data_IF_185876330844
#
_entry.id   IF_185876330844
#
_cell.length_a   1.000
_cell.length_b   1.000
_cell.length_c   1.000
_cell.angle_alpha   90.00
_cell.angle_beta   90.00
_cell.angle_gamma   90.00
#
_symmetry.space_group_name_H-M   'P 1'
#
loop_
_entity.id
_entity.type
_entity.pdbx_description
1 polymer ?
#
# COMPACT_ATOMS: atom_id res chain seq x y z
N UNK A 1 10.62 7.08 3.02
CA UNK A 1 9.60 6.85 3.76
C UNK A 1 7.92 6.47 3.46
N UNK A 2 7.51 5.82 3.39
CA UNK A 2 6.18 5.69 2.92
C UNK A 2 5.03 6.22 4.04
N UNK A 3 3.96 6.96 3.86
CA UNK A 3 2.76 7.08 4.43
C UNK A 3 1.62 6.58 4.46
N UNK A 4 0.47 6.73 4.85
CA UNK A 4 -0.69 6.53 4.86
C UNK A 4 -1.95 6.70 5.97
N UNK A 5 -3.08 7.79 5.67
CA UNK A 5 -3.58 8.15 6.50
C UNK A 5 -4.75 7.18 6.85
N UNK A 6 -4.58 7.19 8.36
CA UNK A 6 -5.84 6.60 9.54
C UNK A 6 -7.29 7.19 9.31
N UNK A 7 -8.06 6.40 8.10
CA UNK A 7 -9.27 7.09 8.05
C UNK A 7 -10.44 6.74 9.04
N UNK A 8 -10.30 5.34 8.53
CA UNK A 8 -11.08 4.42 9.22
C UNK A 8 -10.56 2.93 9.24
N UNK A 9 -9.34 3.09 10.56
CA UNK A 9 -8.67 1.53 9.89
C UNK A 9 -8.47 0.97 11.65
N UNK A 10 -9.23 1.13 12.31
CA UNK A 10 -8.84 0.58 14.26
C UNK A 10 -8.24 -0.56 14.21
N UNK A 11 -8.70 -1.56 13.62
CA UNK A 11 -7.59 -2.65 13.88
C UNK A 11 -6.25 -2.62 13.49
N UNK A 12 -5.77 -2.04 11.91
CA UNK A 12 -4.49 -1.85 11.64
C UNK A 12 -3.76 -1.27 12.36
N UNK A 13 -4.65 -0.31 13.03
CA UNK A 13 -3.84 1.24 14.24
C UNK A 13 -3.76 0.14 15.65
N UNK A 14 -4.71 -0.58 15.95
CA UNK A 14 -4.50 -1.06 17.39
C UNK A 14 -3.49 -2.32 17.01
N UNK A 15 -3.12 -3.05 16.12
CA UNK A 15 -2.15 -3.99 15.14
C UNK A 15 -1.22 -3.60 15.74
N UNK A 16 -0.75 -1.83 15.44
CA UNK A 16 0.34 -1.36 15.06
C UNK A 16 0.91 -1.04 16.15
N UNK A 17 -0.10 -0.66 17.26
CA UNK A 17 -0.07 -0.26 18.94
C UNK A 17 1.17 -1.37 19.34
N UNK A 18 0.64 -2.46 19.28
CA UNK A 18 1.52 -3.85 19.79
C UNK A 18 2.83 -4.47 19.01
N UNK A 19 2.88 -3.96 17.42
CA UNK A 19 3.79 -4.58 16.75
C UNK A 19 4.05 -3.22 15.61
N UNK A 20 4.93 -2.26 15.72
CA UNK A 20 5.10 -1.89 14.63
C UNK A 20 5.90 -2.41 13.69
N UNK A 21 5.87 -3.44 13.12
CA UNK A 21 6.52 -3.96 11.49
C UNK A 21 5.55 -4.11 10.62
N UNK A 22 5.49 -3.72 9.66
CA UNK A 22 4.36 -3.62 8.88
C UNK A 22 4.90 -4.07 7.54
N UNK A 23 4.07 -4.51 6.60
CA UNK A 23 4.35 -5.03 4.79
C UNK A 23 2.84 -4.12 4.01
N UNK A 24 3.28 -3.29 3.36
CA UNK A 24 2.87 -2.79 2.22
C UNK A 24 3.07 -3.38 1.13
N UNK A 25 1.96 -3.93 0.21
CA UNK A 25 1.64 -4.41 -1.00
C UNK A 25 1.41 -3.51 -2.18
N UNK A 26 2.26 -3.40 -3.18
CA UNK A 26 1.11 -2.15 -4.38
C UNK A 26 1.50 -3.20 -5.72
N UNK A 27 0.55 -3.79 -6.13
CA UNK A 27 0.15 -4.48 -7.25
C UNK A 27 -0.40 -3.96 -8.27
N UNK A 28 0.44 -4.41 -9.35
CA UNK A 28 -0.30 -4.41 -10.69
C UNK A 28 -1.43 -5.50 -10.63
N UNK A 29 -2.82 -5.79 -10.85
CA UNK A 29 -3.25 -6.55 -10.88
C UNK A 29 -3.23 -6.97 -12.49
N UNK A 30 -3.24 -6.14 -13.44
CA UNK A 30 -3.29 -6.40 -14.90
C UNK A 30 -2.18 -7.37 -15.29
N UNK A 31 -0.82 -7.11 -14.49
CA UNK A 31 0.55 -7.56 -14.67
C UNK A 31 0.66 -8.53 -13.89
N UNK A 32 -0.21 -9.01 -13.01
CA UNK A 32 0.29 -9.64 -11.83
C UNK A 32 1.32 -9.38 -11.06
N UNK A 33 1.87 -8.32 -10.80
CA UNK A 33 3.62 -8.45 -10.45
C UNK A 33 3.45 -6.92 -9.72
N UNK A 34 4.01 -6.47 -9.06
CA UNK A 34 4.16 -5.27 -7.90
C UNK A 34 5.74 -5.11 -6.92
N UNK A 35 5.47 -4.18 -5.82
CA UNK A 35 6.21 -4.58 -4.55
C UNK A 35 5.85 -4.82 -3.32
N UNK A 36 6.85 -5.58 -2.54
CA UNK A 36 6.47 -5.53 -1.17
C UNK A 36 7.27 -4.48 -0.61
N UNK A 37 6.82 -3.63 0.21
CA UNK A 37 7.97 -2.69 1.21
C UNK A 37 8.08 -3.79 2.43
N UNK A 38 8.70 -3.46 3.30
CA UNK A 38 8.75 -4.00 4.70
C UNK A 38 9.73 -2.40 5.49
N UNK A 39 9.28 -2.53 6.72
CA UNK A 39 9.57 -1.59 7.35
C UNK A 39 9.03 -1.45 8.31
N UNK A 40 9.35 -0.44 9.58
CA UNK A 40 8.25 -0.03 10.96
C UNK A 40 7.69 1.31 10.88
N UNK A 41 6.34 0.78 10.93
CA UNK A 41 5.40 1.76 11.04
C UNK A 41 5.59 2.86 12.89
N UNK A 42 5.26 4.12 12.74
CA UNK A 42 5.24 5.00 13.72
C UNK A 42 3.93 5.57 13.22
N UNK A 43 3.13 5.69 14.31
CA UNK A 43 1.43 6.46 14.37
C UNK A 43 1.78 7.84 15.22
N UNK A 44 1.51 8.95 14.12
CA UNK A 44 1.75 10.52 14.44
C UNK A 44 0.38 10.67 14.30
N UNK A 45 0.15 11.69 15.95
CA UNK A 45 -1.47 12.12 15.96
C UNK A 45 -1.48 13.75 15.92
N UNK A 46 -0.36 14.08 17.11
CA UNK A 46 0.17 15.47 17.15
C UNK A 46 1.35 15.75 16.84
N UNK A 47 2.41 15.83 15.87
CA UNK A 47 3.25 16.97 15.87
C UNK A 47 3.36 17.92 14.56
N UNK A 48 4.08 18.68 14.31
CA UNK A 48 4.36 19.01 13.30
C UNK A 48 4.42 18.64 12.07
N UNK A 49 4.83 17.29 12.32
CA UNK A 49 5.07 16.55 10.79
C UNK A 49 3.68 15.96 10.77
N UNK A 50 2.52 15.54 11.66
CA UNK A 50 1.48 15.68 10.97
C UNK A 50 0.92 16.50 10.18
N UNK A 51 0.67 18.16 10.89
CA UNK A 51 0.55 19.04 10.17
C UNK A 51 0.80 19.08 8.84
N UNK A 52 1.94 19.32 8.52
CA UNK A 52 2.50 18.97 7.34
C UNK A 52 2.16 17.97 6.03
N UNK A 53 2.01 16.58 6.94
CA UNK A 53 1.50 15.64 5.65
C UNK A 53 -0.13 16.11 5.56
N UNK A 54 -0.96 16.12 6.75
CA UNK A 54 -2.37 16.63 6.30
C UNK A 54 -2.22 17.68 5.45
N UNK A 55 -1.66 18.60 5.31
CA UNK A 55 -1.57 19.64 4.75
C UNK A 55 -1.52 19.21 3.12
N UNK A 56 -1.02 18.53 2.82
CA UNK A 56 -0.82 17.33 1.46
C UNK A 56 -1.66 16.52 1.19
N UNK A 57 -2.31 15.58 2.35
CA UNK A 57 -3.59 15.26 1.97
C UNK A 57 -4.61 16.26 1.63
N UNK A 58 -4.95 17.08 1.87
CA UNK A 58 -5.91 18.33 1.93
C UNK A 58 -5.99 18.76 0.42
N UNK A 59 -4.32 18.83 0.21
CA UNK A 59 -4.03 19.60 -1.32
C UNK A 59 -4.68 18.50 -2.55
N UNK A 60 -4.41 17.29 -2.32
CA UNK A 60 -5.12 16.14 -3.41
C UNK A 60 -6.32 16.12 -3.27
N UNK A 61 -6.77 16.52 -2.42
CA UNK A 61 -8.27 16.78 -2.12
C UNK A 61 -9.00 15.51 -1.67
N UNK A 62 -8.16 14.81 0.03
CA UNK A 62 -8.99 14.45 0.73
C UNK A 62 -9.83 14.84 1.34
N UNK A 63 -11.01 14.88 1.85
CA UNK A 63 -12.04 15.31 2.66
C UNK A 63 -12.38 14.87 3.89
N UNK A 64 -12.22 13.23 4.10
CA UNK A 64 -12.42 12.70 4.99
C UNK A 64 -12.22 12.81 6.48
N UNK A 65 -12.59 12.74 7.45
CA UNK A 65 -11.51 12.86 8.71
C UNK A 65 -10.30 12.20 9.17
N UNK A 66 -9.16 12.30 9.16
CA UNK A 66 -8.14 11.80 9.49
C UNK A 66 -7.42 11.60 11.29
N UNK A 67 -7.72 10.68 11.77
CA UNK A 67 -7.64 10.30 12.77
C UNK A 67 -5.76 10.34 13.32
N UNK A 68 -5.10 9.44 12.75
CA UNK A 68 -3.34 9.46 12.47
C UNK A 68 -3.10 9.41 11.33
N UNK A 69 -1.70 9.47 11.14
CA UNK A 69 -0.96 9.50 9.98
C UNK A 69 -0.23 8.38 10.58
N UNK A 70 -0.01 7.49 9.71
CA UNK A 70 1.60 6.22 9.94
C UNK A 70 1.91 6.18 8.96
N UNK A 71 3.15 6.92 9.12
CA UNK A 71 5.00 6.90 8.63
C UNK A 71 5.46 5.58 8.83
N UNK A 72 6.44 4.87 7.66
CA UNK A 72 6.71 3.63 7.63
C UNK A 72 8.13 3.85 6.71
N UNK A 73 9.18 3.55 7.84
CA UNK A 73 10.35 3.71 7.70
C UNK A 73 10.92 2.46 7.23
N UNK A 74 11.13 2.23 5.38
CA UNK A 74 11.57 0.91 4.42
C UNK A 74 12.64 0.39 4.96
N UNK A 75 12.68 -0.63 5.29
CA UNK A 75 13.97 -1.47 5.55
C UNK A 75 14.71 -2.47 4.57
N UNK A 76 13.14 -2.72 3.72
CA UNK A 76 13.48 -4.00 2.72
C UNK A 76 12.50 -3.32 1.90
N UNK A 77 12.82 -3.87 0.38
CA UNK A 77 11.64 -3.95 -1.00
C UNK A 77 11.96 -5.10 -1.64
N UNK A 78 11.04 -6.09 -2.18
CA UNK A 78 10.79 -7.25 -3.08
C UNK A 78 10.11 -6.89 -3.91
N UNK A 79 10.08 -7.20 -5.17
CA UNK A 79 9.68 -7.73 -6.11
C UNK A 79 8.66 -8.76 -5.67
N UNK A 80 7.85 -8.87 -6.55
CA UNK A 80 6.31 -10.08 -6.15
C UNK A 80 5.55 -9.95 -7.60
N UNK A 81 5.84 -11.30 -8.16
CA UNK A 81 5.32 -11.67 -9.37
C UNK A 81 4.81 -13.02 -9.05
N UNK A 82 3.59 -13.20 -10.13
CA UNK A 82 2.83 -14.29 -10.11
C UNK A 82 3.26 -15.34 -10.65
N UNK A 83 3.30 -16.67 -9.84
CA UNK A 83 3.42 -17.97 -10.09
C UNK A 83 3.81 -18.40 -11.75
N UNK A 84 2.94 -17.90 -12.80
CA UNK A 84 2.34 -17.70 -14.49
C UNK A 84 4.34 -16.79 -14.88
N UNK A 85 5.19 -16.00 -14.56
CA UNK A 85 6.25 -16.05 -15.05
C UNK A 85 6.96 -16.86 -14.68
N UNK A 86 7.29 -17.80 -13.53
CA UNK A 86 8.48 -18.85 -13.32
C UNK A 86 7.35 -20.40 -14.71
N UNK A 87 6.19 -20.37 -14.42
CA UNK A 87 5.68 -20.90 -15.83
C UNK A 87 6.26 -20.50 -17.04
N UNK A 88 7.11 -19.30 -17.13
CA UNK A 88 7.44 -18.96 -18.70
C UNK A 88 6.21 -18.11 -19.33
N UNK A 89 5.33 -17.41 -18.59
CA UNK A 89 4.28 -17.10 -19.19
C UNK A 89 4.93 -15.34 -19.62
N UNK A 90 4.77 -14.87 -20.62
CA UNK A 90 4.82 -13.26 -21.15
C UNK A 90 3.61 -12.84 -20.51
N UNK A 91 4.52 -10.73 -20.48
CA UNK A 91 2.85 -9.91 -19.74
C UNK A 91 1.99 -9.93 -21.18
N UNK A 92 1.94 -10.59 -22.05
CA UNK A 92 0.94 -10.24 -23.53
C UNK A 92 0.70 -11.47 -22.56
N UNK A 93 0.58 -12.58 -22.71
CA UNK A 93 -0.15 -13.85 -22.56
C UNK A 93 -0.99 -13.45 -21.00
N UNK A 94 -0.21 -12.88 -19.96
CA UNK A 94 -0.81 -12.84 -18.55
C UNK A 94 -2.04 -12.10 -18.70
N UNK A 95 -1.63 -10.81 -19.53
CA UNK A 95 -2.70 -9.64 -20.08
C UNK A 95 -4.10 -10.08 -20.92
N UNK A 96 -3.58 -10.94 -21.26
CA UNK A 96 -4.39 -11.05 -22.51
C UNK A 96 -5.78 -12.32 -21.74
N UNK A 97 -5.19 -13.02 -20.84
CA UNK A 97 -5.79 -14.39 -19.85
C UNK A 97 -7.04 -13.18 -19.03
N UNK A 98 -6.87 -11.93 -18.41
CA UNK A 98 -7.94 -11.35 -17.53
C UNK A 98 -8.20 -10.30 -18.61
N UNK A 99 -7.63 -10.04 -19.46
CA UNK A 99 -9.00 -9.26 -20.51
C UNK A 99 -10.03 -10.52 -20.65
N UNK A 100 -9.65 -11.06 -21.38
CA UNK A 100 -10.63 -12.65 -21.34
C UNK A 100 -11.56 -12.56 -20.50
N UNK A 101 -10.78 -12.52 -19.02
CA UNK A 101 -11.70 -13.16 -17.91
C UNK A 101 -12.64 -11.74 -17.47
N UNK A 102 -12.31 -10.86 -17.73
CA UNK A 102 -13.34 -9.45 -17.23
C UNK A 102 -14.41 -9.31 -18.55
N UNK A 103 -13.92 -9.38 -19.86
CA UNK A 103 -14.91 -9.16 -21.40
C UNK A 103 -16.64 -10.10 -20.69
N UNK A 104 -16.25 -10.92 -19.96
CA UNK A 104 -17.01 -11.95 -19.74
C UNK A 104 -17.62 -12.30 -18.36
N UNK A 105 -17.20 -11.02 -18.07
CA UNK A 105 -18.35 -10.11 -16.31
C UNK A 105 -19.14 -9.07 -16.95
#
# INVERSE_FOLDING_TARGET
SLAFADIRSPDTINNLKNNSNVEINVIDPLLRKGYLFKGEAKIIVDASLYAEILAYYRSIGVKSPISSIVLVDISHVSEVTSPLYDMGKSEQEIKSKWKKHFAKL
#
